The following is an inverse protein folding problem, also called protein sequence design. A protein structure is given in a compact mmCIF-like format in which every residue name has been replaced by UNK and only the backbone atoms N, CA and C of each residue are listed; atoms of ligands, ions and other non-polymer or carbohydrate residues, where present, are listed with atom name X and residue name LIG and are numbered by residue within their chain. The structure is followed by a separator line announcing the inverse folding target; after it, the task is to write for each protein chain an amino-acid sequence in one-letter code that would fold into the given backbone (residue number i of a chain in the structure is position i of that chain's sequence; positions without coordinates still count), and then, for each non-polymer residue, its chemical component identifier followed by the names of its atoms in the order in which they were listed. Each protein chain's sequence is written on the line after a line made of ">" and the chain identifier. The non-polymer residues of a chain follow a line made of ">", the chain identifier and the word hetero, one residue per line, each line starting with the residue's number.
data_IF_362293243452
#
_entry.id   IF_362293243452
#
_cell.length_a   1.000
_cell.length_b   1.000
_cell.length_c   1.000
_cell.angle_alpha   90.00
_cell.angle_beta   90.00
_cell.angle_gamma   90.00
#
_symmetry.space_group_name_H-M   'P 1'
#
loop_
_entity.id
_entity.type
_entity.pdbx_description
1 polymer ?
#
# COMPACT_ATOMS: atom_id res chain seq x y z
N UNK A 1 5.84 10.74 31.95
CA UNK A 1 7.26 9.98 30.68
C UNK A 1 6.65 9.09 30.01
N UNK A 2 6.14 9.03 29.36
CA UNK A 2 5.97 8.01 28.37
C UNK A 2 6.62 8.28 27.50
N UNK A 3 7.32 6.64 27.42
CA UNK A 3 8.81 6.44 27.01
C UNK A 3 8.46 6.27 25.28
N UNK A 4 8.52 7.27 24.71
CA UNK A 4 9.05 6.96 22.83
C UNK A 4 8.88 5.93 22.33
N UNK A 5 8.43 5.08 21.92
CA UNK A 5 8.76 3.93 21.69
C UNK A 5 9.40 3.71 20.23
N UNK A 6 10.56 3.75 20.38
CA UNK A 6 11.54 3.84 19.36
C UNK A 6 11.00 2.53 18.26
N UNK A 7 10.39 2.95 17.26
CA UNK A 7 9.59 1.78 16.40
C UNK A 7 10.08 2.00 15.24
N UNK A 8 11.53 2.47 15.02
CA UNK A 8 12.29 2.24 13.52
C UNK A 8 13.20 0.94 14.43
N UNK A 9 13.19 -0.26 13.26
CA UNK A 9 13.77 -1.06 13.48
C UNK A 9 15.61 -0.65 13.47
N UNK A 10 16.17 -0.75 14.71
CA UNK A 10 17.24 -0.15 14.70
C UNK A 10 18.32 -1.06 14.04
N UNK A 11 19.21 -0.35 12.92
CA UNK A 11 20.20 -0.81 12.38
C UNK A 11 21.20 -1.84 13.16
N UNK A 12 21.36 -3.09 13.04
CA UNK A 12 22.09 -4.08 13.93
C UNK A 12 23.39 -4.31 12.66
N UNK A 13 23.41 -3.75 11.37
CA UNK A 13 24.67 -3.86 11.01
C UNK A 13 25.77 -2.87 10.97
N UNK A 14 26.65 -3.20 10.94
CA UNK A 14 27.79 -1.92 10.78
C UNK A 14 29.16 -1.75 9.75
N UNK A 15 29.37 -0.75 9.64
CA UNK A 15 30.42 -0.50 8.17
C UNK A 15 29.26 -0.57 7.47
N UNK A 16 28.01 -0.53 6.79
CA UNK A 16 27.43 -0.14 5.57
C UNK A 16 27.78 0.92 5.12
N UNK A 17 27.87 0.95 3.53
CA UNK A 17 27.61 2.64 2.94
C UNK A 17 26.93 2.06 1.74
N UNK A 18 26.01 3.29 1.36
CA UNK A 18 25.44 3.47 0.07
C UNK A 18 26.15 3.70 -0.55
N UNK A 19 26.08 2.65 -1.66
CA UNK A 19 27.06 2.85 -3.12
C UNK A 19 25.64 3.53 -4.23
N UNK A 20 26.56 4.74 -4.55
CA UNK A 20 25.96 5.42 -5.86
C UNK A 20 25.96 4.12 -7.11
N UNK A 21 25.07 3.87 -8.00
CA UNK A 21 25.07 3.69 -9.40
C UNK A 21 25.68 5.19 -10.49
N UNK A 22 26.05 4.84 -11.46
CA UNK A 22 25.63 6.21 -12.81
C UNK A 22 24.24 5.65 -13.15
N UNK A 23 23.38 4.79 -12.86
CA UNK A 23 22.24 5.07 -13.55
C UNK A 23 21.35 5.08 -12.42
N UNK A 24 20.60 6.43 -12.83
CA UNK A 24 19.96 7.05 -11.41
C UNK A 24 18.19 6.70 -12.18
N UNK A 25 17.38 7.10 -11.58
CA UNK A 25 16.27 6.96 -11.41
C UNK A 25 15.44 7.69 -12.24
N UNK A 26 16.39 9.02 -12.92
CA UNK A 26 15.84 9.76 -13.86
C UNK A 26 16.25 8.92 -15.52
N UNK A 27 17.36 8.74 -15.50
CA UNK A 27 17.64 7.77 -16.49
C UNK A 27 16.73 6.43 -16.65
N UNK A 28 16.18 5.56 -15.64
CA UNK A 28 14.95 4.23 -15.97
C UNK A 28 13.65 5.13 -16.36
N UNK A 29 13.66 6.49 -16.19
CA UNK A 29 12.47 7.05 -16.45
C UNK A 29 12.20 7.33 -17.71
N UNK A 30 13.43 7.25 -17.99
CA UNK A 30 13.54 8.55 -19.39
C UNK A 30 13.19 6.67 -20.60
N UNK A 31 13.67 5.68 -19.71
CA UNK A 31 13.53 4.19 -20.73
C UNK A 31 12.74 3.84 -20.77
N UNK A 32 11.36 3.92 -20.05
CA UNK A 32 10.22 3.75 -19.47
C UNK A 32 9.28 3.93 -19.62
N UNK A 33 9.79 5.64 -20.31
CA UNK A 33 8.67 6.76 -20.54
C UNK A 33 7.93 7.38 -19.37
N UNK A 34 7.73 6.84 -17.93
CA UNK A 34 7.34 7.29 -17.04
C UNK A 34 7.73 7.28 -16.39
N UNK A 35 7.12 7.62 -14.60
CA UNK A 35 8.26 7.86 -13.43
C UNK A 35 7.51 6.44 -12.59
N UNK A 36 8.69 6.11 -11.58
CA UNK A 36 7.55 4.86 -10.66
C UNK A 36 7.05 6.02 -9.63
N UNK A 37 6.18 5.21 -8.81
CA UNK A 37 5.48 5.67 -7.81
C UNK A 37 4.94 5.02 -7.05
N UNK A 38 4.73 4.72 -5.51
CA UNK A 38 3.93 3.88 -4.80
C UNK A 38 2.12 4.17 -4.74
N UNK A 39 1.83 4.01 -4.72
CA UNK A 39 0.15 3.47 -4.82
C UNK A 39 0.03 2.45 -3.56
N UNK A 40 -0.13 3.01 -2.17
CA UNK A 40 -0.61 2.26 -1.02
C UNK A 40 -2.01 2.79 -0.62
N UNK A 41 -2.54 1.26 -1.09
CA UNK A 41 -4.42 1.15 -0.94
C UNK A 41 -4.05 1.17 0.24
N UNK A 42 -5.13 1.59 1.02
CA UNK A 42 -5.89 1.01 2.84
C UNK A 42 -7.03 1.28 3.00
N UNK A 43 -7.78 0.25 3.50
CA UNK A 43 -9.02 0.24 3.98
C UNK A 43 -9.44 -1.62 4.36
N UNK A 44 -10.94 -1.30 5.18
CA UNK A 44 -10.65 -2.67 5.49
C UNK A 44 -10.70 -4.10 5.04
N UNK A 45 -10.91 -5.06 5.02
CA UNK A 45 -10.96 -6.21 4.54
C UNK A 45 -12.32 -6.54 3.69
N UNK A 46 -12.30 -6.48 2.30
CA UNK A 46 -13.70 -6.53 1.09
C UNK A 46 -13.91 -5.17 1.04
N UNK A 47 -13.22 -3.75 1.39
CA UNK A 47 -13.22 -2.60 0.89
C UNK A 47 -13.31 -2.95 -0.83
N UNK A 48 -12.60 -3.19 -1.20
CA UNK A 48 -12.30 -3.71 -2.70
C UNK A 48 -10.82 -3.36 -3.22
N UNK A 49 -9.61 -3.26 -2.54
CA UNK A 49 -8.28 -2.62 -2.48
C UNK A 49 -7.62 -3.63 -3.97
N UNK A 50 -8.33 -4.89 -3.97
CA UNK A 50 -7.44 -5.78 -4.89
C UNK A 50 -7.86 -5.87 -5.86
N UNK A 51 -9.71 -5.57 -6.02
CA UNK A 51 -10.32 -5.53 -7.37
C UNK A 51 -10.04 -4.19 -8.33
N UNK A 52 -9.54 -3.14 -7.41
CA UNK A 52 -9.20 -1.96 -7.97
C UNK A 52 -7.71 -1.79 -8.10
N UNK A 53 -6.88 -2.59 -7.45
CA UNK A 53 -5.36 -2.69 -7.79
C UNK A 53 -5.12 -3.45 -9.32
N UNK A 54 -5.92 -4.73 -9.51
CA UNK A 54 -6.11 -5.63 -10.90
C UNK A 54 -6.63 -4.85 -11.69
N UNK A 55 -7.79 -4.06 -11.62
CA UNK A 55 -8.02 -3.17 -12.92
C UNK A 55 -7.24 -2.11 -13.34
N UNK A 56 -6.01 -1.77 -12.11
CA UNK A 56 -5.61 -0.19 -12.44
C UNK A 56 -4.02 -1.11 -13.06
N UNK A 57 -3.69 -2.23 -12.71
CA UNK A 57 -2.41 -2.37 -12.94
C UNK A 57 -2.74 -3.06 -14.57
N UNK A 58 -4.09 -3.35 -14.93
CA UNK A 58 -4.34 -4.08 -16.47
C UNK A 58 -4.46 -2.97 -17.73
N UNK A 59 -4.89 -1.99 -16.94
CA UNK A 59 -5.25 -0.27 -17.78
C UNK A 59 -3.46 0.19 -17.66
N UNK A 60 -2.53 0.51 -16.20
CA UNK A 60 -1.84 0.68 -16.77
C UNK A 60 -0.48 -0.20 -17.57
N UNK A 61 -1.02 -1.32 -17.65
CA UNK A 61 -0.21 -2.56 -18.88
C UNK A 61 -0.67 -1.77 -20.21
N UNK A 62 -1.58 -1.57 -20.55
CA UNK A 62 -2.21 -1.07 -21.84
C UNK A 62 -1.49 0.30 -22.29
N UNK A 63 -1.45 1.11 -21.34
CA UNK A 63 -1.04 2.19 -21.79
C UNK A 63 0.69 1.98 -21.33
N UNK A 64 1.56 0.63 -21.44
CA UNK A 64 3.01 0.85 -21.55
C UNK A 64 3.68 1.14 -20.18
N UNK A 65 2.87 1.52 -19.41
CA UNK A 65 3.20 1.70 -18.12
C UNK A 65 3.58 0.57 -16.79
N UNK A 66 4.69 0.14 -16.89
CA UNK A 66 5.01 -1.23 -15.60
C UNK A 66 4.80 -0.76 -14.75
N UNK A 67 4.05 -1.60 -13.96
CA UNK A 67 2.96 -1.75 -13.02
C UNK A 67 3.61 -3.16 -11.90
N UNK A 68 3.43 -3.32 -10.43
CA UNK A 68 3.38 -4.84 -10.00
C UNK A 68 2.52 -4.56 -8.83
N UNK A 69 1.63 -5.20 -8.38
CA UNK A 69 1.04 -5.48 -7.31
C UNK A 69 1.85 -6.12 -6.24
N UNK A 70 1.51 -5.11 -5.21
CA UNK A 70 2.35 -6.27 -3.90
C UNK A 70 0.99 -6.08 -2.90
N UNK A 71 0.50 -7.26 -2.96
CA UNK A 71 -1.03 -7.88 -2.88
C UNK A 71 -0.36 -8.38 -0.86
N UNK A 72 -1.26 -8.29 -0.06
CA UNK A 72 -1.45 -8.36 1.21
C UNK A 72 -0.67 -10.32 1.82
N UNK A 73 -1.70 -10.89 0.91
CA UNK A 73 -1.62 -12.23 1.01
C UNK A 73 -0.12 -12.73 0.18
N UNK A 74 -0.34 -12.50 -0.85
CA UNK A 74 0.97 -12.90 -1.90
C UNK A 74 2.68 -12.95 -1.16
N UNK A 75 2.35 -11.49 -0.49
CA UNK A 75 3.82 -11.31 -0.10
C UNK A 75 4.27 -12.52 1.63
N UNK A 76 2.79 -12.78 2.01
CA UNK A 76 2.83 -13.51 3.29
C UNK A 76 3.14 -15.08 2.71
N UNK A 77 3.13 -15.36 1.31
CA UNK A 77 3.54 -16.46 0.80
C UNK A 77 5.11 -16.53 0.84
N UNK A 78 5.70 -15.38 0.55
CA UNK A 78 6.95 -15.10 0.55
C UNK A 78 8.11 -14.33 1.44
N UNK A 79 8.29 -13.28 1.18
CA UNK A 79 9.08 -12.29 1.80
C UNK A 79 8.76 -12.04 3.72
N UNK A 80 7.47 -11.82 3.54
CA UNK A 80 6.70 -11.95 5.09
C UNK A 80 6.01 -13.27 5.45
N UNK A 81 6.52 -14.50 4.73
CA UNK A 81 6.00 -15.88 5.48
C UNK A 81 6.30 -16.31 7.12
N UNK A 82 6.84 -15.22 7.31
CA UNK A 82 7.40 -15.71 9.35
C UNK A 82 6.85 -14.65 10.10
N UNK A 83 6.04 -13.72 9.44
CA UNK A 83 4.78 -12.85 10.26
C UNK A 83 3.32 -13.67 10.28
N UNK A 84 2.57 -13.12 11.75
CA UNK A 84 1.78 -13.42 11.82
C UNK A 84 0.78 -12.46 11.50
N UNK A 85 -0.19 -12.15 12.38
CA UNK A 85 -1.53 -11.17 12.20
C UNK A 85 -1.40 -10.30 13.72
N UNK A 86 -0.57 -10.49 14.92
CA UNK A 86 -0.24 -9.33 15.90
C UNK A 86 -0.28 -8.19 15.32
N UNK A 87 0.10 -7.23 16.68
CA UNK A 87 -0.06 -5.77 16.35
C UNK A 87 1.61 -5.58 15.86
N UNK A 88 2.33 -6.44 16.25
CA UNK A 88 4.00 -6.25 16.05
C UNK A 88 4.24 -6.74 14.48
N UNK A 89 3.25 -7.90 14.16
CA UNK A 89 3.67 -8.78 13.00
C UNK A 89 3.04 -7.70 11.60
N UNK A 90 1.66 -7.22 11.99
CA UNK A 90 1.49 -6.25 11.58
C UNK A 90 2.21 -4.91 10.97
N UNK A 91 3.19 -4.33 11.83
CA UNK A 91 3.44 -3.61 11.89
C UNK A 91 4.69 -3.50 11.26
N UNK A 92 5.69 -4.78 11.40
CA UNK A 92 6.74 -5.35 10.37
C UNK A 92 6.63 -5.45 9.16
N UNK A 93 5.03 -5.96 8.67
CA UNK A 93 4.80 -6.25 7.77
C UNK A 93 4.48 -4.97 6.40
N UNK A 94 4.32 -4.21 7.31
CA UNK A 94 4.04 -2.71 6.36
C UNK A 94 5.43 -1.98 6.32
N UNK A 95 6.31 -2.30 7.24
CA UNK A 95 7.80 -1.40 7.02
C UNK A 95 8.66 -2.93 6.05
N UNK A 96 8.29 -3.77 6.08
CA UNK A 96 8.76 -4.65 4.72
C UNK A 96 8.25 -3.81 3.51
N UNK A 97 7.04 -4.11 3.73
CA UNK A 97 6.70 -3.84 1.82
C UNK A 97 6.36 -2.39 1.76
N UNK A 98 6.75 -1.16 2.87
CA UNK A 98 7.32 -0.08 2.46
C UNK A 98 8.82 -0.07 1.80
N UNK A 99 9.75 -0.66 2.15
CA UNK A 99 10.96 -0.88 1.40
C UNK A 99 11.10 -1.38 0.48
N UNK A 100 10.20 -2.25 0.04
CA UNK A 100 10.19 -3.03 -1.16
C UNK A 100 9.40 -2.35 -2.20
N UNK A 101 8.51 -2.06 -1.98
CA UNK A 101 7.66 -1.13 -2.62
C UNK A 101 8.65 0.50 -3.33
N UNK A 102 9.55 1.46 -2.25
CA UNK A 102 10.55 2.10 -2.42
C UNK A 102 11.78 1.39 -3.58
N UNK A 103 12.07 0.64 -3.37
CA UNK A 103 13.01 -0.11 -4.11
C UNK A 103 12.23 -0.33 -6.04
N UNK A 104 10.86 -0.85 -5.90
CA UNK A 104 9.96 -0.61 -6.95
C UNK A 104 10.21 0.35 -7.65
N UNK A 105 9.88 1.78 -6.95
CA UNK A 105 9.78 3.24 -7.11
C UNK A 105 11.38 3.49 -7.69
N UNK A 106 12.10 3.16 -6.79
CA UNK A 106 13.65 3.39 -7.42
C UNK A 106 13.67 2.80 -9.19
N UNK A 107 13.44 1.69 -9.38
CA UNK A 107 13.66 0.87 -10.33
C UNK A 107 12.77 2.03 -11.78
N UNK A 108 11.85 2.56 -11.47
CA UNK A 108 10.87 3.19 -11.97
C UNK A 108 9.56 2.69 -12.39
N UNK A 109 9.10 1.55 -11.52
CA UNK A 109 7.78 0.85 -11.40
C UNK A 109 6.92 1.79 -10.49
N UNK A 110 5.70 1.50 -11.05
CA UNK A 110 4.54 1.87 -10.67
C UNK A 110 3.87 0.75 -9.42
N UNK A 111 4.70 0.84 -8.14
CA UNK A 111 4.03 -0.49 -7.10
C UNK A 111 2.69 0.19 -6.77
N UNK A 112 1.81 -1.02 -6.34
CA UNK A 112 0.63 -1.22 -6.03
C UNK A 112 0.21 -1.91 -5.21
N UNK A 113 0.38 -1.23 -3.95
CA UNK A 113 0.65 -1.90 -2.45
C UNK A 113 -1.04 -2.12 -1.83
N UNK A 114 -1.66 -2.88 -1.47
CA UNK A 114 -2.92 -3.40 -1.26
C UNK A 114 -2.99 -4.27 -0.11
N UNK A 115 -2.75 -3.29 0.64
CA UNK A 115 -2.82 -3.87 2.49
C UNK A 115 -4.14 -3.18 3.33
N UNK A 116 -4.60 -4.09 4.25
CA UNK A 116 -5.27 -3.59 5.40
C UNK A 116 -5.00 -2.14 5.67
N UNK A 117 -3.41 -2.10 6.18
CA UNK A 117 -2.82 -1.16 6.97
C UNK A 117 -3.32 -0.57 8.06
N UNK A 118 -3.90 -0.82 9.04
CA UNK A 118 -4.62 -0.85 9.68
C UNK A 118 -4.51 0.94 10.57
N UNK A 119 -2.97 0.83 10.79
CA UNK A 119 -2.24 1.87 11.52
C UNK A 119 -1.67 3.31 10.95
N UNK A 120 -2.26 4.30 11.24
CA UNK A 120 -1.77 5.60 10.67
C UNK A 120 -0.48 5.99 10.99
N UNK A 121 -0.13 5.55 12.20
CA UNK A 121 1.56 5.43 12.54
C UNK A 121 2.48 4.76 11.33
N UNK A 122 1.90 3.72 10.92
CA UNK A 122 3.07 2.61 10.14
C UNK A 122 2.79 3.12 8.76
N UNK A 123 1.68 3.66 7.86
CA UNK A 123 1.36 4.40 6.76
C UNK A 123 2.25 5.98 6.46
N UNK A 124 2.06 6.45 7.96
CA UNK A 124 2.88 7.41 7.70
C UNK A 124 4.37 7.28 7.46
N UNK A 125 5.20 5.97 8.49
CA UNK A 125 6.25 5.81 8.17
C UNK A 125 6.89 6.00 7.04
N UNK A 126 5.79 5.02 6.45
CA UNK A 126 5.80 4.54 4.76
C UNK A 126 5.62 5.63 4.14
N UNK A 127 5.22 6.96 4.27
CA UNK A 127 5.14 7.77 3.47
C UNK A 127 6.81 8.20 3.66
N UNK A 128 6.96 8.56 5.11
CA UNK A 128 8.37 9.47 5.36
C UNK A 128 9.35 8.65 4.78
N UNK A 129 9.21 7.91 4.89
CA UNK A 129 10.80 6.52 4.11
C UNK A 129 10.66 6.89 2.38
N UNK A 130 9.63 7.39 1.77
CA UNK A 130 9.69 7.67 0.65
C UNK A 130 9.76 9.43 0.59
N UNK A 131 9.32 10.16 0.94
CA UNK A 131 9.39 11.55 0.86
C UNK A 131 10.98 11.61 1.40
N UNK A 132 11.64 10.94 2.50
CA UNK A 132 12.91 11.57 2.43
C UNK A 132 13.85 11.00 1.21
N UNK A 133 13.09 9.68 0.26
CA UNK A 133 14.10 9.53 -0.83
C UNK A 133 13.74 10.23 -2.36
N UNK A 134 12.99 11.52 -2.06
CA UNK A 134 11.86 12.30 -3.23
C UNK A 134 11.26 11.64 -4.02
N UNK A 135 10.43 10.53 -3.10
CA UNK A 135 9.99 9.56 -4.32
C UNK A 135 8.19 9.64 -3.96
N UNK A 136 7.72 9.86 -4.92
CA UNK A 136 6.12 9.57 -5.01
C UNK A 136 4.99 8.74 -4.89
N UNK A 137 4.46 9.21 -3.40
CA UNK A 137 4.06 8.24 -1.97
C UNK A 137 2.34 8.62 -2.45
N UNK A 138 1.67 7.60 -3.06
CA UNK A 138 0.05 8.19 -3.04
C UNK A 138 -0.94 7.55 -2.32
N UNK A 139 -1.50 7.55 -0.96
CA UNK A 139 -2.33 6.70 -0.28
C UNK A 139 -3.41 7.04 -0.78
N UNK A 140 -4.21 5.79 -1.59
CA UNK A 140 -5.64 5.68 -1.68
C UNK A 140 -6.25 5.10 -0.74
N UNK A 141 -7.18 5.60 0.13
CA UNK A 141 -8.01 4.87 0.99
C UNK A 141 -9.92 4.79 0.33
N UNK A 142 -9.52 2.98 0.37
CA UNK A 142 -10.78 2.68 -0.39
C UNK A 142 -11.62 2.30 0.79
N UNK A 143 -12.26 3.55 0.95
CA UNK A 143 -13.74 3.33 1.89
C UNK A 143 -14.89 2.73 1.28
N UNK A 144 -15.35 2.42 2.82
CA UNK A 144 -16.58 1.34 2.81
C UNK A 144 -17.07 1.50 4.11
N UNK A 145 -18.31 1.61 4.38
CA UNK A 145 -18.63 0.75 5.62
C UNK A 145 -19.01 -0.72 5.88
N UNK A 146 -18.37 -0.40 7.48
CA UNK A 146 -18.16 -2.24 7.52
C UNK A 146 -19.36 -3.04 7.28
N UNK A 147 -20.03 -2.46 7.50
CA UNK A 147 -21.73 -3.84 7.20
C UNK A 147 -21.49 -3.79 5.71
N UNK A 148 -21.17 -3.09 4.69
CA UNK A 148 -20.58 -3.50 3.28
C UNK A 148 -19.68 -4.14 3.49
N UNK A 149 -18.64 -4.17 4.04
CA UNK A 149 -17.41 -5.27 3.76
C UNK A 149 -17.73 -6.38 4.33
N UNK A 150 -18.54 -6.54 5.61
CA UNK A 150 -18.82 -7.84 6.01
C UNK A 150 -19.53 -8.42 5.15
N UNK A 151 -20.87 -7.83 4.35
CA UNK A 151 -21.81 -7.89 3.71
C UNK A 151 -20.45 -9.04 2.33
N UNK A 152 -19.58 -8.36 2.35
CA UNK A 152 -19.31 -8.59 0.75
C UNK A 152 -17.94 -10.03 1.04
N UNK A 153 -17.87 -10.10 2.43
CA UNK A 153 -16.57 -10.99 2.88
C UNK A 153 -16.60 -12.23 2.16
N UNK A 154 -15.16 -11.77 1.26
CA UNK A 154 -15.13 -12.73 0.33
C UNK A 154 -14.35 -13.93 0.47
N UNK A 155 -13.65 -14.06 1.67
CA UNK A 155 -12.95 -15.18 2.03
C UNK A 155 -13.59 -15.57 3.60
N UNK A 156 -15.04 -15.42 4.02
CA UNK A 156 -15.30 -15.88 5.60
C UNK A 156 -14.76 -15.46 6.53
N UNK A 157 -13.89 -14.30 6.10
CA UNK A 157 -12.86 -14.36 7.74
C UNK A 157 -13.72 -13.17 8.89
N UNK A 158 -14.70 -12.14 8.10
CA UNK A 158 -15.93 -11.62 9.54
C UNK A 158 -16.53 -12.37 9.98
N UNK A 159 -17.07 -13.68 9.43
CA UNK A 159 -17.99 -14.79 9.46
C UNK A 159 -17.17 -15.20 10.23
N UNK A 160 -15.53 -15.98 10.88
CA UNK A 160 -15.34 -16.62 11.18
C UNK A 160 -14.34 -15.53 13.15
N UNK A 161 -14.25 -14.06 12.72
CA UNK A 161 -14.44 -13.01 13.45
C UNK A 161 -15.17 -13.06 14.39
N UNK A 162 -16.54 -12.63 13.91
CA UNK A 162 -18.02 -12.97 14.42
C UNK A 162 -17.88 -14.14 15.56
N UNK A 163 -17.93 -15.41 14.69
CA UNK A 163 -17.46 -16.72 15.49
C UNK A 163 -16.69 -16.45 16.99
N UNK A 164 -15.57 -15.75 16.76
CA UNK A 164 -14.44 -15.70 17.85
C UNK A 164 -13.40 -16.89 17.43
N UNK A 165 -13.57 -17.01 16.30
CA UNK A 165 -12.35 -17.87 15.45
C UNK A 165 -11.08 -17.41 15.66
N UNK A 166 -11.47 -15.75 14.70
CA UNK A 166 -10.05 -14.97 14.65
C UNK A 166 -10.34 -13.96 15.88
N UNK A 167 -8.82 -13.82 16.33
CA UNK A 167 -9.01 -12.76 17.03
C UNK A 167 -8.01 -11.28 16.80
N UNK A 168 -8.14 -10.34 17.28
CA UNK A 168 -7.51 -8.64 16.49
C UNK A 168 -7.95 -8.75 15.23
N UNK A 169 -9.29 -9.00 14.44
CA UNK A 169 -9.83 -8.67 13.43
C UNK A 169 -10.19 -7.06 13.12
N UNK A 170 -9.51 -6.72 12.07
CA UNK A 170 -9.63 -4.71 12.00
C UNK A 170 -10.98 -5.03 11.40
N UNK A 171 -11.46 -3.97 12.45
CA UNK A 171 -12.90 -3.48 12.04
C UNK A 171 -13.84 -3.97 13.26
N UNK A 172 -13.34 -5.45 13.75
CA UNK A 172 -14.36 -5.84 14.43
C UNK A 172 -14.10 -5.41 16.17
N UNK A 173 -12.42 -6.33 16.46
CA UNK A 173 -12.06 -6.01 17.70
C UNK A 173 -10.71 -5.57 17.92
N UNK A 174 -10.01 -5.21 16.55
CA UNK A 174 -8.82 -4.73 16.15
C UNK A 174 -9.28 -3.07 15.85
N UNK A 175 -8.93 -2.15 15.59
CA UNK A 175 -9.31 -0.61 14.95
C UNK A 175 -8.73 -0.48 14.14
N UNK A 176 -9.21 0.35 12.74
CA UNK A 176 -8.60 0.89 11.62
C UNK A 176 -8.93 2.07 11.49
N UNK A 177 -7.79 3.40 11.75
CA UNK A 177 -7.69 4.33 11.82
C UNK A 177 -7.34 5.15 10.49
N UNK A 178 -8.54 5.73 10.20
CA UNK A 178 -8.56 5.70 8.84
C UNK A 178 -7.52 6.96 8.40
N UNK A 179 -7.07 7.58 7.00
CA UNK A 179 -6.26 8.47 7.08
C UNK A 179 -6.67 9.62 6.68
N UNK A 180 -5.98 10.71 8.06
CA UNK A 180 -6.30 11.85 8.10
C UNK A 180 -6.89 13.03 6.45
N UNK A 181 -5.87 12.42 5.53
CA UNK A 181 -5.03 13.61 4.40
C UNK A 181 -5.16 12.52 3.37
N UNK A 182 -5.49 11.56 3.23
CA UNK A 182 -5.24 10.76 1.12
C UNK A 182 -5.09 11.33 -0.24
N UNK A 183 -4.18 10.96 -0.42
CA UNK A 183 -4.26 11.74 -1.70
C UNK A 183 -5.12 11.64 -2.77
N UNK A 184 -6.30 9.93 -2.97
CA UNK A 184 -7.35 9.27 -3.21
C UNK A 184 -8.35 9.06 -2.37
N UNK A 185 -9.33 9.27 -1.84
CA UNK A 185 -10.19 8.88 -1.05
C UNK A 185 -11.39 8.40 -2.25
N UNK A 186 -11.72 6.99 -2.24
CA UNK A 186 -12.60 6.37 -2.93
C UNK A 186 -13.91 5.84 -1.58
N UNK A 187 -15.27 6.26 -2.77
CA UNK A 187 -16.17 5.55 -1.63
C UNK A 187 -16.92 4.42 -2.51
N UNK A 188 -16.22 2.98 -2.17
CA UNK A 188 -16.21 2.06 -2.94
C UNK A 188 -17.91 1.12 -2.30
N UNK A 189 -18.58 1.63 -2.16
CA UNK A 189 -20.32 1.65 -1.44
C UNK A 189 -20.73 2.49 -2.61
N UNK A 190 -20.47 3.42 -3.37
CA UNK A 190 -21.29 4.62 -3.79
C UNK A 190 -20.39 4.43 -5.26
N UNK A 191 -19.29 4.16 -5.40
CA UNK A 191 -18.60 4.25 -6.81
C UNK A 191 -18.47 3.26 -7.56
N UNK A 192 -18.55 3.34 -8.84
CA UNK A 192 -18.34 2.21 -9.57
C UNK A 192 -16.69 2.36 -9.87
N UNK A 193 -16.40 0.84 -10.16
CA UNK A 193 -14.91 0.30 -10.52
C UNK A 193 -14.16 0.92 -11.23
N UNK A 194 -15.24 1.42 -12.67
CA UNK A 194 -14.09 2.63 -12.97
C UNK A 194 -13.95 3.82 -12.55
N UNK A 195 -15.36 4.60 -12.01
CA UNK A 195 -14.81 5.76 -11.52
C UNK A 195 -14.12 5.72 -10.58
N UNK A 196 -13.57 5.01 -9.62
CA UNK A 196 -12.14 4.49 -8.90
C UNK A 196 -11.11 4.81 -9.55
N UNK A 197 -10.70 3.53 -10.40
CA UNK A 197 -9.58 3.90 -11.36
C UNK A 197 -9.49 5.07 -12.24
N UNK A 198 -10.36 5.74 -12.40
CA UNK A 198 -10.38 7.56 -13.28
C UNK A 198 -9.88 7.76 -12.12
N UNK A 199 -10.40 8.07 -10.89
CA UNK A 199 -9.86 9.15 -9.79
C UNK A 199 -8.18 9.00 -9.55
N UNK A 200 -8.06 7.46 -9.54
CA UNK A 200 -6.47 7.28 -9.14
C UNK A 200 -5.82 7.92 -10.87
N UNK A 201 -5.94 7.30 -11.46
CA UNK A 201 -5.48 7.98 -13.07
C UNK A 201 -5.18 9.11 -13.36
N UNK A 202 -6.35 10.32 -12.75
CA UNK A 202 -6.19 11.59 -12.88
C UNK A 202 -5.29 11.90 -12.41
N UNK A 203 -4.96 11.77 -10.73
CA UNK A 203 -3.68 11.97 -9.54
C UNK A 203 -2.26 11.28 -10.46
N UNK A 204 -2.34 10.38 -11.31
CA UNK A 204 -1.27 9.97 -11.65
C UNK A 204 -0.68 10.74 -12.99
N UNK A 205 -1.31 11.07 -13.84
CA UNK A 205 -1.63 12.52 -14.73
C UNK A 205 -1.14 13.41 -14.29
N UNK A 206 -1.81 14.39 -12.80
CA UNK A 206 -1.47 15.78 -12.65
C UNK A 206 0.00 15.53 -12.08
N UNK A 207 0.27 14.69 -10.97
CA UNK A 207 1.87 14.43 -10.49
C UNK A 207 2.81 14.53 -11.70
N UNK A 208 2.14 13.88 -13.11
CA UNK A 208 3.51 13.71 -13.98
C UNK A 208 3.58 12.26 -14.03
N UNK A 209 3.42 11.67 -13.36
CA UNK A 209 3.93 10.15 -13.41
C UNK A 209 3.81 9.14 -14.61
N UNK A 210 2.42 9.62 -15.39
CA UNK A 210 1.84 8.99 -16.22
C UNK A 210 1.70 10.19 -17.40
N UNK A 211 2.13 10.09 -18.69
CA UNK A 211 1.79 10.47 -19.68
C UNK A 211 0.16 10.04 -19.91
N UNK A 212 -0.77 11.59 -20.34
CA UNK A 212 -2.07 11.75 -20.78
C UNK A 212 -2.64 11.36 -21.85
#
# INVERSE_FOLDING_TARGET
>A
NIDEIDIMAEQKATNVHWHEGDITREHRGKILGHRGATLWFTGLSGSGKSTIAVELEGILSEMGVLAYRLDGDNVRLGINKNLGFSAEDRTENIRRIGEVAKLFVDSGVVALSSFISPYEADRDEVRALHDAAGMDFIEVFVDCSLDMAESRDPKGLYKKARAGEIKNFTGIDDPYEAPGKPEVHLHSDQQTLAEEVDAILAVLRERGIING
#
